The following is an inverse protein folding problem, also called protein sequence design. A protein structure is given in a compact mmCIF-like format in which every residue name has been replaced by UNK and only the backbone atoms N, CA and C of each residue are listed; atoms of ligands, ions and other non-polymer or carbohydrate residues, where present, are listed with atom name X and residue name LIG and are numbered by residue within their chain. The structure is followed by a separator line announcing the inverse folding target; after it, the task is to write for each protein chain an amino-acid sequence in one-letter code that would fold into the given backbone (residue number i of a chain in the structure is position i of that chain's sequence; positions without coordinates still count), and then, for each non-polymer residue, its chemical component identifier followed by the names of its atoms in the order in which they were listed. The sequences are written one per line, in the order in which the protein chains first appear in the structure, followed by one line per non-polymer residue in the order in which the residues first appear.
data_IF_784264275547
#
_entry.id   IF_784264275547
#
_cell.length_a   1.000
_cell.length_b   1.000
_cell.length_c   1.000
_cell.angle_alpha   90.00
_cell.angle_beta   90.00
_cell.angle_gamma   90.00
#
_symmetry.space_group_name_H-M   'P 1'
#
loop_
_entity.id
_entity.type
_entity.pdbx_description
1 polymer ?
#
# COMPACT_ATOMS: atom_id res chain seq x y z
N UNK A 1 21.34 18.72 8.93
CA UNK A 1 20.63 17.20 9.00
C UNK A 1 21.37 16.34 7.96
N UNK A 2 22.06 15.81 8.42
CA UNK A 2 23.00 14.71 7.27
C UNK A 2 21.93 13.97 6.28
N UNK A 3 22.10 14.15 5.17
CA UNK A 3 21.65 13.44 3.50
C UNK A 3 21.42 11.58 4.27
N UNK A 4 22.37 10.95 5.02
CA UNK A 4 21.85 9.99 5.69
C UNK A 4 20.72 10.20 6.10
N UNK A 5 20.61 10.80 7.56
CA UNK A 5 19.66 10.65 8.06
C UNK A 5 18.01 11.37 7.26
N UNK A 6 18.09 12.13 6.59
CA UNK A 6 17.47 12.32 5.57
C UNK A 6 16.84 10.62 5.05
N UNK A 7 17.98 10.01 3.99
CA UNK A 7 17.65 8.88 3.42
C UNK A 7 16.75 7.70 4.40
N UNK A 8 17.64 7.58 5.91
CA UNK A 8 17.10 6.72 6.27
C UNK A 8 15.27 6.61 6.97
N UNK A 9 14.93 8.35 7.16
CA UNK A 9 13.58 8.43 7.37
C UNK A 9 12.75 8.18 6.33
N UNK A 10 13.37 8.25 4.78
CA UNK A 10 12.73 7.82 3.87
C UNK A 10 12.16 6.19 3.91
N UNK A 11 13.64 6.11 3.49
CA UNK A 11 12.98 4.81 4.14
C UNK A 11 12.52 3.65 4.82
N UNK A 12 12.41 4.18 5.93
CA UNK A 12 11.25 3.69 7.23
C UNK A 12 9.82 4.11 7.04
N UNK A 13 9.58 4.85 6.02
CA UNK A 13 8.59 5.59 5.83
C UNK A 13 7.86 4.88 4.49
N UNK A 14 8.58 4.52 3.29
CA UNK A 14 8.26 3.67 2.51
C UNK A 14 7.99 2.16 2.65
N UNK A 15 9.30 1.98 4.09
CA UNK A 15 8.82 0.50 4.66
C UNK A 15 7.49 0.29 4.93
N UNK A 16 7.71 1.32 5.62
CA UNK A 16 6.21 0.84 7.43
C UNK A 16 4.99 1.10 5.96
N UNK A 17 4.63 1.89 5.39
CA UNK A 17 3.45 2.01 4.50
C UNK A 17 3.33 1.12 3.49
N UNK A 18 4.53 0.16 3.32
CA UNK A 18 4.34 -0.93 2.48
C UNK A 18 3.98 -2.18 3.30
N UNK A 19 4.28 -2.13 4.31
CA UNK A 19 4.00 -3.38 5.46
C UNK A 19 2.51 -3.62 6.10
N UNK A 20 2.34 -2.30 5.99
CA UNK A 20 1.09 -1.65 6.49
C UNK A 20 -0.18 -2.35 5.27
N UNK A 21 0.05 -1.51 4.27
CA UNK A 21 -0.53 -1.93 3.10
C UNK A 21 -0.59 -3.46 2.93
N UNK A 22 0.33 -3.81 2.95
CA UNK A 22 0.31 -5.72 2.69
C UNK A 22 -0.17 -6.61 3.49
N UNK A 23 -0.60 -6.10 4.41
CA UNK A 23 -0.67 -6.46 5.91
C UNK A 23 -2.47 -6.30 5.98
N UNK A 24 -2.80 -5.36 5.06
CA UNK A 24 -4.59 -5.13 5.05
C UNK A 24 -4.95 -5.97 4.08
N UNK A 25 -3.99 -6.18 2.63
CA UNK A 25 -4.55 -6.54 1.92
C UNK A 25 -4.64 -8.53 1.73
N UNK A 26 -3.46 -8.71 2.74
CA UNK A 26 -3.38 -10.07 3.42
C UNK A 26 -4.26 -10.51 4.28
N UNK A 27 -5.11 -9.34 5.11
CA UNK A 27 -6.01 -9.75 6.29
C UNK A 27 -7.32 -9.84 5.76
N UNK A 28 -7.64 -8.96 4.28
CA UNK A 28 -8.79 -9.03 3.38
C UNK A 28 -8.82 -10.21 2.58
N UNK A 29 -7.71 -10.77 1.99
CA UNK A 29 -7.72 -12.08 1.47
C UNK A 29 -7.95 -13.24 2.31
N UNK A 30 -7.48 -13.10 3.71
CA UNK A 30 -7.53 -14.37 4.78
C UNK A 30 -8.94 -14.28 4.80
N UNK A 31 -9.55 -13.42 4.99
CA UNK A 31 -11.09 -13.06 5.10
C UNK A 31 -11.62 -14.26 4.12
N UNK A 32 -11.53 -13.82 2.85
CA UNK A 32 -12.20 -14.36 1.51
C UNK A 32 -11.87 -15.89 1.89
N UNK A 33 -10.88 -16.29 2.28
CA UNK A 33 -10.02 -17.74 1.81
C UNK A 33 -10.49 -18.47 3.38
N UNK A 34 -11.21 -17.69 4.23
CA UNK A 34 -11.67 -18.56 5.61
C UNK A 34 -13.50 -18.59 5.51
N UNK A 35 -13.89 -17.63 4.60
CA UNK A 35 -15.54 -18.05 4.18
C UNK A 35 -15.19 -19.47 3.34
N UNK A 36 -14.76 -20.02 2.97
CA UNK A 36 -14.37 -21.17 2.14
C UNK A 36 -13.96 -22.25 3.10
N UNK A 37 -15.09 -23.07 3.86
CA UNK A 37 -15.28 -24.47 4.63
C UNK A 37 -14.15 -25.20 4.63
N UNK A 38 -13.41 -25.70 3.48
CA UNK A 38 -12.49 -26.31 3.45
C UNK A 38 -11.26 -25.99 3.54
N UNK A 39 -10.62 -24.97 3.53
CA UNK A 39 -9.48 -24.10 4.06
C UNK A 39 -9.98 -23.57 5.71
N UNK A 40 -10.69 -23.54 6.50
CA UNK A 40 -11.16 -23.25 7.66
C UNK A 40 -11.16 -24.58 8.23
N UNK A 41 -11.61 -25.70 8.58
CA UNK A 41 -11.31 -27.28 8.79
C UNK A 41 -9.59 -27.20 8.69
N UNK A 42 -8.71 -27.19 8.01
CA UNK A 42 -7.35 -27.68 7.56
C UNK A 42 -6.58 -26.27 8.15
N UNK A 43 -6.86 -24.96 8.63
CA UNK A 43 -6.39 -24.17 8.65
C UNK A 43 -7.22 -23.47 9.71
N UNK A 44 -7.63 -23.69 10.98
CA UNK A 44 -8.36 -22.64 11.63
C UNK A 44 -7.65 -21.27 12.46
N UNK A 45 -6.87 -21.00 12.00
CA UNK A 45 -5.38 -20.01 11.73
C UNK A 45 -6.44 -18.64 10.87
N UNK A 46 -7.07 -18.91 9.82
CA UNK A 46 -6.83 -18.35 8.76
C UNK A 46 -8.30 -17.52 9.57
N UNK A 47 -9.15 -17.82 10.55
CA UNK A 47 -10.28 -17.03 11.13
C UNK A 47 -9.61 -15.48 11.60
N UNK A 48 -10.39 -14.48 10.60
CA UNK A 48 -9.96 -13.09 10.84
C UNK A 48 -11.33 -12.48 11.61
N UNK A 49 -10.73 -11.94 12.50
CA UNK A 49 -11.69 -11.14 13.21
C UNK A 49 -12.54 -9.78 12.71
N UNK A 50 -13.55 -9.51 13.16
CA UNK A 50 -14.01 -8.34 12.43
C UNK A 50 -13.24 -6.92 13.27
N UNK A 51 -12.86 -6.93 14.08
CA UNK A 51 -12.09 -5.73 14.54
C UNK A 51 -10.84 -5.57 13.37
N UNK A 52 -10.03 -7.00 13.65
CA UNK A 52 -9.07 -6.86 12.14
C UNK A 52 -9.39 -6.36 10.65
N UNK A 53 -9.91 -6.99 9.82
CA UNK A 53 -10.98 -6.50 9.28
C UNK A 53 -11.44 -5.12 8.96
N UNK A 54 -12.18 -4.13 10.03
CA UNK A 54 -12.02 -2.93 10.23
C UNK A 54 -10.95 -2.09 10.41
N UNK A 55 -9.79 -2.90 11.27
CA UNK A 55 -8.61 -1.97 11.32
C UNK A 55 -7.77 -2.03 9.80
N UNK A 56 -7.84 -2.90 8.89
CA UNK A 56 -7.27 -3.44 7.74
C UNK A 56 -8.38 -2.53 6.64
N UNK A 57 -9.58 -2.47 6.61
CA UNK A 57 -10.22 -1.30 5.75
C UNK A 57 -9.81 0.32 5.93
N UNK A 58 -9.48 0.49 7.33
CA UNK A 58 -9.29 1.70 7.82
C UNK A 58 -7.59 2.42 7.37
N UNK A 59 -6.72 1.08 7.35
CA UNK A 59 -5.76 1.75 7.09
C UNK A 59 -5.35 1.81 5.46
N UNK A 60 -6.54 0.73 4.88
CA UNK A 60 -5.90 1.15 3.32
C UNK A 60 -7.16 2.10 2.71
N UNK A 61 -7.98 2.41 3.94
CA UNK A 61 -9.08 3.84 3.32
C UNK A 61 -7.60 5.42 3.40
N UNK A 62 -7.20 5.33 4.23
CA UNK A 62 -6.18 5.91 5.08
C UNK A 62 -4.86 6.55 3.48
N UNK A 63 -4.59 5.04 3.54
CA UNK A 63 -3.43 5.28 2.62
C UNK A 63 -3.67 5.25 1.31
N UNK A 64 -5.42 4.98 0.57
CA UNK A 64 -5.40 5.41 -1.22
C UNK A 64 -6.28 7.35 -0.89
N UNK A 65 -6.27 7.29 0.53
CA UNK A 65 -6.74 8.75 0.46
C UNK A 65 -5.81 9.70 0.44
N UNK A 66 -4.71 9.34 1.33
CA UNK A 66 -3.02 9.66 1.05
C UNK A 66 -2.75 9.98 -0.58
N UNK A 67 -2.91 8.55 -1.04
CA UNK A 67 -2.79 8.46 -2.61
C UNK A 67 -3.50 9.59 -3.76
N UNK A 68 -4.69 9.28 -3.25
CA UNK A 68 -5.99 9.96 -4.00
C UNK A 68 -5.28 11.62 -3.80
N UNK A 69 -4.91 12.11 -2.72
CA UNK A 69 -4.63 13.66 -2.18
C UNK A 69 -3.44 14.08 -2.95
N UNK A 70 -2.22 12.81 -3.43
CA UNK A 70 -1.16 13.31 -3.77
C UNK A 70 -1.34 13.34 -5.21
N UNK A 71 -2.60 12.91 -5.87
CA UNK A 71 -2.63 12.45 -7.49
C UNK A 71 -3.32 14.15 -7.44
N UNK A 72 -4.27 14.80 -6.68
CA UNK A 72 -5.16 16.25 -6.66
C UNK A 72 -4.43 17.48 -6.33
N UNK A 73 -3.56 16.94 -5.61
CA UNK A 73 -3.04 18.38 -4.71
C UNK A 73 -1.28 18.67 -4.79
N UNK A 74 -0.70 17.42 -4.98
CA UNK A 74 0.97 17.04 -5.03
C UNK A 74 0.97 17.51 -3.77
N UNK A 75 0.47 17.08 -2.82
CA UNK A 75 0.50 17.11 -1.32
C UNK A 75 2.03 16.96 -0.69
N UNK A 76 2.60 17.98 -0.93
CA UNK A 76 4.20 17.81 -0.68
C UNK A 76 4.82 17.65 0.81
N UNK A 77 3.78 17.22 1.85
CA UNK A 77 3.95 16.99 2.86
C UNK A 77 4.14 15.51 3.63
N UNK A 78 3.11 14.43 2.54
CA UNK A 78 3.00 13.07 2.96
C UNK A 78 4.45 12.74 2.73
N UNK A 79 3.99 11.13 3.20
CA UNK A 79 4.64 10.28 2.91
C UNK A 79 5.61 9.77 1.28
N UNK A 80 4.18 9.72 0.76
CA UNK A 80 3.83 9.72 -1.01
C UNK A 80 4.69 11.01 -1.95
N UNK A 81 5.12 12.01 -1.07
CA UNK A 81 6.20 13.04 -1.44
C UNK A 81 7.50 12.63 -1.85
N UNK A 82 7.97 11.78 -0.93
CA UNK A 82 9.38 11.37 -0.83
C UNK A 82 9.69 10.85 -2.37
N UNK A 83 8.60 9.98 -2.51
CA UNK A 83 8.79 9.03 -3.48
C UNK A 83 8.45 9.54 -5.01
N UNK A 84 8.34 11.27 -5.06
CA UNK A 84 8.07 11.86 -6.50
C UNK A 84 9.05 11.33 -8.02
N UNK A 85 10.77 12.02 -6.59
CA UNK A 85 11.40 11.40 -7.67
C UNK A 85 11.75 10.41 -8.09
N UNK A 86 11.16 8.68 -7.65
CA UNK A 86 11.27 7.51 -8.11
C UNK A 86 10.55 7.33 -9.64
N UNK A 87 11.46 7.24 -10.51
CA UNK A 87 11.05 7.15 -12.12
C UNK A 87 10.01 5.92 -12.25
N UNK A 88 10.43 4.96 -11.42
CA UNK A 88 9.10 3.80 -11.68
C UNK A 88 7.61 4.48 -11.05
N UNK A 89 7.64 4.82 -9.38
CA UNK A 89 6.65 5.65 -8.84
C UNK A 89 6.30 6.47 -9.55
N UNK A 90 7.13 7.62 -10.88
CA UNK A 90 6.19 8.31 -11.86
C UNK A 90 5.57 7.66 -12.97
N UNK A 91 6.39 6.70 -13.48
CA UNK A 91 5.75 6.21 -14.59
C UNK A 91 4.62 4.83 -14.18
N UNK A 92 4.91 4.28 -13.42
CA UNK A 92 3.46 3.32 -12.57
C UNK A 92 2.53 3.75 -12.06
N UNK A 93 2.79 4.74 -11.55
CA UNK A 93 1.69 5.76 -10.49
C UNK A 93 1.12 6.91 -10.99
N UNK A 94 2.18 7.67 -11.09
CA UNK A 94 1.80 9.43 -10.88
C UNK A 94 1.39 9.45 -12.54
N UNK A 95 2.17 8.70 -13.92
CA UNK A 95 1.43 9.13 -15.21
C UNK A 95 0.94 8.21 -15.75
N UNK A 96 0.19 6.90 -14.95
CA UNK A 96 -0.68 6.21 -15.41
C UNK A 96 -2.04 6.68 -14.82
N UNK A 97 -2.28 7.18 -16.18
CA UNK A 97 -4.11 7.69 -15.78
C UNK A 97 -4.66 6.60 -15.92
N UNK A 98 -4.84 5.28 -16.07
CA UNK A 98 -5.52 3.87 -15.56
C UNK A 98 -5.51 3.42 -14.32
N UNK A 99 -4.47 3.49 -13.82
CA UNK A 99 -3.52 2.94 -12.48
C UNK A 99 -4.61 4.31 -11.31
N UNK A 100 -4.59 5.51 -12.00
CA UNK A 100 -4.99 6.64 -10.93
C UNK A 100 -6.59 5.99 -10.59
N UNK A 101 -7.50 6.30 -12.13
CA UNK A 101 -8.49 5.77 -11.66
C UNK A 101 -9.27 4.51 -11.71
N UNK A 102 -8.61 3.49 -11.21
CA UNK A 102 -8.66 2.36 -10.88
C UNK A 102 -8.24 2.30 -9.28
N UNK A 103 -7.50 3.42 -8.79
CA UNK A 103 -7.65 3.39 -6.90
C UNK A 103 -8.84 4.40 -7.05
N UNK A 104 -9.14 5.12 -7.45
CA UNK A 104 -9.94 5.92 -7.45
C UNK A 104 -11.57 4.83 -7.37
N UNK A 105 -11.73 4.36 -8.28
CA UNK A 105 -12.81 3.05 -8.43
C UNK A 105 -12.46 2.51 -6.52
N UNK A 106 -11.39 2.10 -6.68
CA UNK A 106 -11.19 1.09 -5.58
C UNK A 106 -11.49 1.68 -4.00
N UNK A 107 -10.93 3.18 -3.85
CA UNK A 107 -11.23 3.77 -2.79
C UNK A 107 -13.03 3.90 -2.64
N UNK A 108 -13.49 4.01 -3.72
CA UNK A 108 -14.64 4.72 -3.65
C UNK A 108 -15.84 3.55 -3.11
N UNK A 109 -15.34 1.98 -3.67
CA UNK A 109 -15.95 1.31 -3.00
C UNK A 109 -15.55 0.84 -1.54
N UNK A 110 -14.50 1.05 -0.89
CA UNK A 110 -14.11 1.05 0.39
C UNK A 110 -15.29 2.37 0.80
N UNK A 111 -15.10 3.31 0.61
CA UNK A 111 -16.05 4.69 1.62
C UNK A 111 -17.27 3.99 1.20
N UNK A 112 -17.89 3.34 0.28
CA UNK A 112 -19.22 2.65 0.56
C UNK A 112 -19.28 1.42 1.20
N UNK A 113 -18.30 1.01 2.13
CA UNK A 113 -18.62 -0.42 2.58
C UNK A 113 -18.68 -1.45 1.65
N UNK A 114 -18.15 -1.42 0.45
CA UNK A 114 -18.59 -2.18 -0.57
C UNK A 114 -17.62 -3.44 -0.53
N UNK A 115 -17.60 -4.85 -1.45
CA UNK A 115 -16.76 -6.00 -0.96
C UNK A 115 -15.82 -5.67 -2.37
N UNK A 116 -14.31 -5.41 -1.78
CA UNK A 116 -13.35 -5.18 -3.11
C UNK A 116 -13.57 -6.74 -3.76
N UNK A 117 -13.30 -6.31 -5.56
CA UNK A 117 -13.20 -7.26 -6.43
C UNK A 117 -11.35 -7.82 -5.98
N UNK A 118 -10.93 -9.03 -6.71
CA UNK A 118 -10.00 -9.59 -6.73
C UNK A 118 -9.34 -8.77 -7.68
N UNK A 119 -9.56 -7.98 -8.34
CA UNK A 119 -9.07 -6.59 -9.94
C UNK A 119 -8.46 -5.64 -8.51
N UNK A 120 -9.64 -5.19 -7.68
CA UNK A 120 -9.10 -4.16 -6.82
C UNK A 120 -8.23 -4.38 -6.25
N UNK A 121 -7.68 -5.59 -5.47
CA UNK A 121 -7.02 -6.28 -4.45
C UNK A 121 -6.02 -6.32 -5.27
N UNK A 122 -5.79 -6.86 -7.17
CA UNK A 122 -4.38 -6.89 -7.32
C UNK A 122 -4.25 -5.59 -7.93
N UNK A 123 -4.55 -4.68 -7.76
CA UNK A 123 -3.98 -3.21 -8.58
C UNK A 123 -3.92 -2.60 -6.87
N UNK A 124 -4.12 -2.88 -5.75
CA UNK A 124 -3.31 -3.04 -4.45
C UNK A 124 -2.20 -3.62 -4.41
N UNK A 125 -1.98 -4.85 -4.87
CA UNK A 125 -0.86 -5.40 -4.72
C UNK A 125 0.10 -4.93 -5.89
N UNK A 126 -0.14 -4.60 -6.76
CA UNK A 126 0.39 -4.03 -7.75
C UNK A 126 0.92 -2.65 -7.09
N UNK A 127 0.37 -1.86 -6.35
CA UNK A 127 0.89 -0.98 -5.57
C UNK A 127 2.09 -0.58 -4.68
N UNK A 128 1.74 -2.29 -3.56
CA UNK A 128 2.80 -2.75 -2.49
C UNK A 128 3.71 -2.66 -3.38
N UNK A 129 4.11 -4.03 -4.76
CA UNK A 129 4.70 -3.95 -5.37
C UNK A 129 5.95 -2.99 -5.57
N UNK A 130 5.33 -1.95 -6.27
CA UNK A 130 6.32 -0.26 -6.67
C UNK A 130 6.83 0.00 -5.20
N UNK A 131 6.08 0.29 -4.45
CA UNK A 131 6.76 0.56 -3.09
C UNK A 131 7.74 0.18 -2.26
N UNK A 132 7.48 -1.55 -2.49
CA UNK A 132 8.50 -2.65 -2.22
C UNK A 132 9.77 -2.57 -2.98
N UNK A 133 9.69 -2.23 -4.00
CA UNK A 133 10.95 -1.30 -5.27
C UNK A 133 11.55 -0.88 -4.44
N UNK A 134 10.76 0.46 -4.11
CA UNK A 134 11.49 1.66 -3.80
C UNK A 134 12.27 1.55 -2.21
N UNK A 135 11.35 0.82 -1.59
CA UNK A 135 11.92 0.17 -0.67
C UNK A 135 13.76 0.04 -0.44
N UNK A 136 13.60 -0.84 -1.60
CA UNK A 136 14.57 -1.58 -1.68
C UNK A 136 15.72 -0.79 -2.29
N UNK A 137 15.23 -0.25 -2.95
CA UNK A 137 16.17 1.35 -3.76
C UNK A 137 16.94 1.90 -2.66
N UNK A 138 15.99 2.01 -1.99
CA UNK A 138 16.11 3.37 -0.92
C UNK A 138 17.41 2.38 0.05
N UNK A 139 17.07 1.51 0.43
CA UNK A 139 17.89 0.21 1.33
C UNK A 139 19.30 0.22 0.83
N UNK A 140 19.20 -0.02 -0.69
CA UNK A 140 20.94 -0.28 -1.15
C UNK A 140 21.16 1.05 -1.39
N UNK A 141 20.48 2.27 -1.13
CA UNK A 141 21.71 3.56 -1.59
C UNK A 141 21.76 4.17 0.07
N UNK A 142 21.20 3.48 1.24
CA UNK A 142 21.46 3.38 2.64
C UNK A 142 22.72 3.02 3.03
N UNK A 143 23.04 1.48 1.92
CA UNK A 143 24.31 0.74 2.43
C UNK A 143 25.34 0.93 1.82
N UNK A 144 24.85 2.19 0.88
CA UNK A 144 26.15 2.61 -0.12
C UNK A 144 26.81 3.83 0.77
N UNK A 145 25.70 4.66 1.00
CA UNK A 145 25.83 6.04 1.72
C UNK A 145 26.71 5.54 3.53
N UNK A 146 26.66 4.44 3.71
CA UNK A 146 27.72 4.09 5.02
C UNK A 146 28.46 3.52 4.39
N UNK A 147 29.25 3.40 3.71
CA UNK A 147 30.65 3.08 2.76
C UNK A 147 30.99 4.26 2.45
#
# INVERSE_FOLDING_TARGET
MSDFSLLYKKYNSVSNLTNDLNNSVITLKRRRVSTIKEYTDKHPKLAVTEDELTKANTLLLVILTLLENFYKEQDTKNELYELMDNALFQNQILKNVVFKGEIANTLAKLKSSKDLSEKDLANIDKFISILDNEAAVLFRKLRTSRG
#
